data_IF_628811017977
#
_entry.id   IF_628811017977
#
_cell.length_a   1.000
_cell.length_b   1.000
_cell.length_c   1.000
_cell.angle_alpha   90.00
_cell.angle_beta   90.00
_cell.angle_gamma   90.00
#
_symmetry.space_group_name_H-M   'P 1'
#
loop_
_entity.id
_entity.type
_entity.pdbx_description
1 polymer ?
#
# COMPACT_ATOMS: atom_id res chain seq x y z
N UNK A 1 10.99 -25.14 -4.43
CA UNK A 1 11.78 -24.80 -3.47
C UNK A 1 10.64 -24.70 -2.00
N UNK A 2 11.47 -25.54 -1.19
CA UNK A 2 9.97 -25.86 -0.04
C UNK A 2 10.06 -24.58 1.25
N UNK A 3 9.67 -24.14 1.35
CA UNK A 3 9.22 -23.20 3.07
C UNK A 3 9.26 -23.91 4.03
N UNK A 4 10.26 -23.63 4.97
CA UNK A 4 10.16 -24.29 6.73
C UNK A 4 9.97 -23.06 7.59
N UNK A 5 8.94 -23.06 7.95
CA UNK A 5 8.72 -22.18 9.06
C UNK A 5 9.37 -22.50 10.42
N UNK A 6 9.72 -21.20 11.01
CA UNK A 6 9.82 -21.86 12.51
C UNK A 6 9.02 -21.55 13.34
N UNK A 7 9.06 -21.86 14.99
CA UNK A 7 7.55 -21.77 15.11
C UNK A 7 6.67 -20.69 15.68
N UNK A 8 7.49 -19.53 15.70
CA UNK A 8 7.40 -18.53 15.93
C UNK A 8 6.06 -17.66 14.76
N UNK A 9 6.72 -18.03 13.54
CA UNK A 9 6.09 -17.93 12.21
C UNK A 9 5.03 -18.71 11.94
N UNK A 10 5.17 -20.01 12.44
CA UNK A 10 3.83 -20.79 12.41
C UNK A 10 2.73 -20.07 13.24
N UNK A 11 2.90 -19.86 15.01
CA UNK A 11 2.30 -18.81 15.61
C UNK A 11 1.60 -17.78 14.98
N UNK A 12 2.32 -17.05 14.16
CA UNK A 12 2.21 -15.90 13.67
C UNK A 12 0.62 -16.03 12.80
N UNK A 13 0.96 -17.27 11.60
CA UNK A 13 0.24 -17.56 10.76
C UNK A 13 -1.46 -18.53 11.15
N UNK A 14 -0.95 -18.90 12.32
CA UNK A 14 -1.83 -19.67 12.74
C UNK A 14 -3.24 -19.06 12.57
N UNK A 15 -3.61 -17.91 13.03
CA UNK A 15 -4.82 -17.31 13.12
C UNK A 15 -5.91 -17.57 11.33
N UNK A 16 -4.58 -17.38 10.69
CA UNK A 16 -5.40 -17.48 8.89
C UNK A 16 -5.58 -18.48 8.45
N UNK A 17 -5.32 -19.57 9.40
CA UNK A 17 -5.07 -21.19 9.09
C UNK A 17 -6.37 -22.03 9.68
N UNK A 18 -6.69 -20.92 10.69
CA UNK A 18 -8.38 -21.40 11.34
C UNK A 18 -9.50 -21.39 10.45
N UNK A 19 -9.86 -21.74 9.78
CA UNK A 19 -11.55 -21.52 8.94
C UNK A 19 -12.27 -21.73 10.07
N UNK A 20 -13.52 -19.98 9.97
CA UNK A 20 -14.24 -19.41 11.24
C UNK A 20 -13.56 -18.69 11.62
N UNK A 21 -12.47 -18.43 11.66
CA UNK A 21 -11.46 -17.58 12.74
C UNK A 21 -12.14 -15.86 11.85
N UNK A 22 -11.66 -14.90 12.44
CA UNK A 22 -11.67 -13.50 12.04
C UNK A 22 -10.72 -13.11 11.31
N UNK A 23 -9.29 -13.52 11.42
CA UNK A 23 -8.31 -13.26 10.63
C UNK A 23 -8.43 -13.91 9.43
N UNK A 24 -8.87 -15.30 9.36
CA UNK A 24 -9.35 -16.51 7.92
C UNK A 24 -10.55 -15.97 7.06
N UNK A 25 -11.11 -15.33 7.67
CA UNK A 25 -12.46 -14.55 6.92
C UNK A 25 -11.94 -13.66 6.48
N UNK A 26 -11.08 -12.23 6.79
CA UNK A 26 -10.41 -10.68 6.84
C UNK A 26 -9.36 -11.85 5.16
N UNK A 27 -8.72 -12.63 5.30
CA UNK A 27 -7.63 -12.92 4.52
C UNK A 27 -8.29 -13.71 3.37
N UNK A 28 -9.75 -14.41 3.59
CA UNK A 28 -10.75 -15.11 2.31
C UNK A 28 -11.14 -13.92 1.78
N UNK A 29 -11.50 -13.03 2.21
CA UNK A 29 -12.39 -11.85 1.51
C UNK A 29 -11.11 -10.86 0.65
N UNK A 30 -10.04 -10.76 1.46
CA UNK A 30 -9.11 -9.93 0.80
C UNK A 30 -8.87 -10.69 -0.57
N UNK A 31 -8.32 -12.19 -0.41
CA UNK A 31 -8.40 -13.13 -1.30
C UNK A 31 -9.15 -13.10 -2.79
N UNK A 32 -10.42 -13.02 -2.03
CA UNK A 32 -11.59 -13.15 -3.08
C UNK A 32 -11.66 -11.70 -3.96
N UNK A 33 -11.45 -10.74 -3.55
CA UNK A 33 -11.65 -9.38 -4.08
C UNK A 33 -10.34 -9.57 -4.96
N UNK A 34 -9.26 -10.08 -5.05
CA UNK A 34 -8.37 -10.38 -5.77
C UNK A 34 -8.33 -11.67 -7.13
N UNK A 35 -9.69 -12.03 -6.96
CA UNK A 35 -9.35 -13.45 -7.56
C UNK A 35 -8.73 -13.87 -7.76
N UNK A 36 -7.75 -14.14 -6.57
CA UNK A 36 -6.59 -15.34 -5.51
C UNK A 36 -7.67 -16.56 -5.28
N UNK A 37 -7.56 -17.60 -6.05
CA UNK A 37 -8.55 -18.92 -5.96
C UNK A 37 -8.44 -19.56 -3.92
N UNK A 38 -9.01 -20.74 -4.10
CA UNK A 38 -9.12 -21.16 -2.67
C UNK A 38 -7.87 -20.98 -1.68
N UNK A 39 -8.51 -20.39 -0.30
CA UNK A 39 -7.60 -20.11 0.62
C UNK A 39 -7.25 -21.62 1.50
N UNK A 40 -8.23 -22.58 1.23
CA UNK A 40 -8.67 -23.71 2.29
C UNK A 40 -7.40 -24.40 2.56
N UNK A 41 -6.32 -24.30 1.52
CA UNK A 41 -4.70 -25.05 1.66
C UNK A 41 -3.77 -23.97 2.20
N UNK A 42 -2.86 -24.50 3.45
CA UNK A 42 -2.33 -23.92 3.69
C UNK A 42 -1.28 -22.93 2.94
N UNK A 43 -0.77 -23.61 2.13
CA UNK A 43 -0.05 -22.98 0.76
C UNK A 43 -0.78 -21.72 0.60
N UNK A 44 -2.06 -22.01 0.22
CA UNK A 44 -2.94 -20.70 -0.18
C UNK A 44 -3.32 -19.82 0.35
N UNK A 45 -3.19 -19.61 1.81
CA UNK A 45 -3.24 -18.98 2.81
C UNK A 45 -1.80 -18.20 2.63
N UNK A 46 -0.70 -18.80 2.69
CA UNK A 46 0.63 -18.11 2.63
C UNK A 46 0.79 -17.47 1.95
N UNK A 47 0.19 -17.71 0.25
CA UNK A 47 0.49 -17.27 -0.72
C UNK A 47 -0.36 -16.01 -0.45
N UNK A 48 -1.68 -16.08 -0.24
CA UNK A 48 -2.44 -14.78 0.23
C UNK A 48 -1.94 -13.95 0.82
N UNK A 49 -1.65 -14.12 1.99
CA UNK A 49 -0.50 -13.56 3.19
C UNK A 49 0.93 -12.70 2.30
N UNK A 50 1.23 -13.55 1.69
CA UNK A 50 2.45 -13.25 0.75
C UNK A 50 2.42 -12.14 -0.03
N UNK A 51 1.14 -11.84 -0.79
CA UNK A 51 0.29 -11.19 -1.43
C UNK A 51 -0.16 -9.93 -0.85
N UNK A 52 -0.81 -9.85 0.21
CA UNK A 52 -0.72 -8.72 0.50
C UNK A 52 0.43 -8.11 1.68
N UNK A 53 1.02 -8.94 2.05
CA UNK A 53 2.59 -8.49 2.29
C UNK A 53 2.66 -7.28 1.33
N UNK A 54 3.32 -8.24 0.15
CA UNK A 54 4.05 -7.46 -0.65
C UNK A 54 3.09 -6.14 -0.80
N UNK A 55 1.81 -5.78 -1.14
CA UNK A 55 1.29 -4.85 -1.21
C UNK A 55 1.52 -4.21 -0.49
N UNK A 56 1.60 -4.38 1.13
CA UNK A 56 1.62 -3.55 2.01
C UNK A 56 2.83 -2.66 1.98
N UNK A 57 4.17 -3.33 1.67
CA UNK A 57 4.93 -2.80 1.55
C UNK A 57 5.41 -2.39 0.54
N UNK A 58 4.41 -2.30 -0.94
CA UNK A 58 4.51 -1.45 -1.81
C UNK A 58 3.99 -0.15 -1.60
N UNK A 59 2.61 -0.11 -0.65
CA UNK A 59 2.32 1.27 -1.17
C UNK A 59 2.51 1.61 0.41
N UNK A 60 3.31 1.27 1.43
CA UNK A 60 4.51 2.10 2.21
C UNK A 60 5.36 2.93 1.39
N UNK A 61 6.08 2.10 0.41
CA UNK A 61 7.09 2.73 -0.42
C UNK A 61 6.50 4.17 -1.10
N UNK A 62 5.19 3.86 -1.46
CA UNK A 62 4.47 5.04 -2.19
C UNK A 62 4.63 6.32 -1.16
N UNK A 63 4.06 5.76 0.02
CA UNK A 63 3.56 7.02 1.25
C UNK A 63 5.19 7.59 1.52
N UNK A 64 6.32 7.29 1.14
CA UNK A 64 7.48 7.47 1.85
C UNK A 64 7.90 8.42 0.18
N UNK A 65 7.75 7.92 -0.92
CA UNK A 65 8.30 8.54 -2.05
C UNK A 65 7.65 9.79 -1.81
N UNK A 66 6.26 10.03 -1.50
CA UNK A 66 5.27 11.26 -1.37
C UNK A 66 5.69 11.90 -0.60
N UNK A 67 5.89 11.99 0.53
CA UNK A 67 6.01 12.61 1.62
C UNK A 67 7.80 13.06 1.85
N UNK A 68 8.66 12.39 0.57
CA UNK A 68 9.73 13.17 0.22
C UNK A 68 9.17 14.00 -1.23
N UNK A 69 8.63 13.86 -2.03
CA UNK A 69 8.13 14.55 -2.59
C UNK A 69 7.36 15.98 -2.34
N UNK A 70 6.58 16.12 -1.56
CA UNK A 70 5.82 16.71 -0.54
C UNK A 70 7.05 17.67 -0.09
N UNK A 71 7.95 17.62 0.46
CA UNK A 71 9.58 17.82 1.30
C UNK A 71 9.77 18.74 0.66
N UNK A 72 10.14 18.31 -0.27
CA UNK A 72 10.61 18.99 -1.57
C UNK A 72 9.77 19.99 -2.51
N UNK A 73 8.98 19.65 -2.44
CA UNK A 73 7.88 20.94 -3.23
C UNK A 73 7.53 21.97 -1.98
N UNK A 74 7.63 21.53 -0.83
CA UNK A 74 7.47 22.62 -0.01
C UNK A 74 8.64 23.13 0.47
N UNK A 75 9.71 23.33 -0.27
CA UNK A 75 11.23 23.62 0.23
C UNK A 75 10.86 25.49 -0.18
N UNK A 76 10.98 26.53 0.56
CA UNK A 76 10.95 27.33 0.14
C UNK A 76 11.48 28.33 -1.64
N UNK A 77 12.77 28.12 -1.92
CA UNK A 77 12.67 28.11 -3.73
C UNK A 77 11.55 27.72 -4.40
N UNK A 78 11.13 26.30 -4.11
CA UNK A 78 10.04 25.89 -5.18
C UNK A 78 8.72 26.90 -4.49
N UNK A 79 8.49 27.15 -3.26
CA UNK A 79 7.23 28.01 -2.91
C UNK A 79 7.11 29.33 -3.69
N UNK A 80 8.40 30.03 -3.43
CA UNK A 80 8.98 31.28 -4.22
C UNK A 80 8.41 31.49 -5.50
N UNK A 81 8.88 30.19 -6.41
CA UNK A 81 8.51 30.04 -7.76
C UNK A 81 7.33 29.50 -8.32
N UNK A 82 6.66 28.62 -7.56
CA UNK A 82 4.75 28.78 -7.25
C UNK A 82 4.22 30.11 -7.31
N UNK A 83 4.92 30.93 -6.33
CA UNK A 83 3.89 32.12 -6.14
C UNK A 83 4.09 32.61 -7.15
N UNK A 84 4.97 33.38 -7.64
CA UNK A 84 5.31 33.56 -9.22
C UNK A 84 4.89 33.39 -9.93
N UNK A 85 4.94 32.36 -10.50
CA UNK A 85 3.92 31.31 -11.71
C UNK A 85 2.49 31.65 -11.16
N UNK A 86 1.90 31.04 -10.18
CA UNK A 86 0.56 31.95 -9.55
C UNK A 86 0.31 33.29 -10.08
N UNK A 87 0.84 34.16 -9.88
CA UNK A 87 1.28 35.77 -10.01
C UNK A 87 1.01 36.04 -11.46
N UNK A 88 1.72 35.39 -12.65
CA UNK A 88 1.68 35.52 -13.68
C UNK A 88 0.38 35.02 -14.40
N UNK A 89 -0.02 33.46 -14.11
CA UNK A 89 -1.21 33.27 -14.23
C UNK A 89 -2.56 33.91 -14.00
N UNK A 90 -2.80 34.20 -12.65
CA UNK A 90 -3.62 35.74 -12.64
C UNK A 90 -3.83 36.80 -13.33
N UNK A 91 -2.34 37.14 -13.12
CA UNK A 91 -2.53 38.62 -14.51
C UNK A 91 -2.83 38.12 -15.50
N UNK A 92 -2.71 36.82 -16.34
CA UNK A 92 -3.10 36.56 -17.65
C UNK A 92 -4.77 36.11 -17.79
N UNK A 93 -5.61 35.74 -16.77
CA UNK A 93 -6.22 35.59 -16.51
C UNK A 93 -7.10 36.62 -16.60
N UNK A 94 -6.79 37.54 -15.53
CA UNK A 94 -7.15 39.10 -15.52
C UNK A 94 -7.76 39.89 -16.74
N UNK A 95 -6.33 39.52 -17.40
CA UNK A 95 -6.28 40.26 -19.12
C UNK A 95 -6.92 40.03 -20.15
N UNK A 96 -7.71 38.43 -19.50
CA UNK A 96 -8.25 37.68 -20.98
C UNK A 96 -9.54 37.71 -20.50
N UNK A 97 -10.30 38.86 -19.63
CA UNK A 97 -11.43 39.12 -19.18
C UNK A 97 -12.02 40.81 -19.47
#
# INVERSE_FOLDING_TARGET
MSLILKDADEAAIAPYLSEGSAAFEALRQLASQRGEGDIKSEAGALRALLHAGAQAVGERVLDVGYAELASEFNSEPANAERRTARGRHARRSKANR
#
